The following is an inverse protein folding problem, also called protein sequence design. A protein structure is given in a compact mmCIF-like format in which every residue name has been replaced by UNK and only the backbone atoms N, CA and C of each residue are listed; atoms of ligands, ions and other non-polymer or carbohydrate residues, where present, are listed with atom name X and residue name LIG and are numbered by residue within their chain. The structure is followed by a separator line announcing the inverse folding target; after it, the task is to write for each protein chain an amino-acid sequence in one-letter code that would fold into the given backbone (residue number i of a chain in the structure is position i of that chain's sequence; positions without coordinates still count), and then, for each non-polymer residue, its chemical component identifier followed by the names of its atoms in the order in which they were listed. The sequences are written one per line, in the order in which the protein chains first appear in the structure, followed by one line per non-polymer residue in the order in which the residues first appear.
data_IF_186851085945
#
_entry.id   IF_186851085945
#
_cell.length_a   1.000
_cell.length_b   1.000
_cell.length_c   1.000
_cell.angle_alpha   90.00
_cell.angle_beta   90.00
_cell.angle_gamma   90.00
#
_symmetry.space_group_name_H-M   'P 1'
#
loop_
_entity.id
_entity.type
_entity.pdbx_description
1 polymer ?
#
# COMPACT_ATOMS: atom_id res chain seq x y z
N UNK A 1 51.19 21.04 -39.29
CA UNK A 1 49.48 20.29 -39.54
C UNK A 1 49.31 19.44 -39.01
N UNK A 2 50.02 18.60 -37.93
CA UNK A 2 50.06 17.55 -37.42
C UNK A 2 49.99 17.50 -36.15
N UNK A 3 49.65 18.49 -35.18
CA UNK A 3 49.39 18.14 -34.17
C UNK A 3 47.99 18.86 -33.52
N UNK A 4 47.35 19.25 -33.98
CA UNK A 4 46.01 19.77 -33.59
C UNK A 4 45.23 18.23 -34.05
N UNK A 5 45.12 17.40 -34.97
CA UNK A 5 44.84 16.00 -34.84
C UNK A 5 44.70 15.06 -33.47
N UNK A 6 45.66 15.38 -32.74
CA UNK A 6 46.16 14.29 -31.91
C UNK A 6 45.55 14.36 -30.78
N UNK A 7 45.04 15.51 -30.71
CA UNK A 7 44.52 16.42 -28.86
C UNK A 7 43.14 15.72 -29.34
N UNK A 8 42.37 16.19 -30.21
CA UNK A 8 41.03 16.12 -30.65
C UNK A 8 40.37 14.73 -30.20
N UNK A 9 41.51 14.04 -30.80
CA UNK A 9 41.07 11.99 -30.56
C UNK A 9 41.35 11.70 -28.99
N UNK A 10 41.95 12.17 -28.25
CA UNK A 10 42.17 12.01 -26.92
C UNK A 10 40.93 12.62 -25.93
N UNK A 11 40.40 13.61 -26.28
CA UNK A 11 39.39 13.87 -25.87
C UNK A 11 38.57 13.22 -26.22
N UNK A 12 37.97 12.96 -27.05
CA UNK A 12 36.64 12.15 -27.80
C UNK A 12 36.68 10.60 -26.79
N UNK A 13 37.95 10.07 -26.60
CA UNK A 13 38.05 8.89 -26.32
C UNK A 13 38.07 9.34 -24.60
N UNK A 14 38.53 10.17 -23.77
CA UNK A 14 38.13 10.54 -22.49
C UNK A 14 36.82 10.62 -22.40
N UNK A 15 36.29 11.45 -22.83
CA UNK A 15 34.31 11.60 -22.97
C UNK A 15 33.49 9.80 -22.95
N UNK A 16 33.99 8.98 -23.90
CA UNK A 16 33.03 7.49 -23.66
C UNK A 16 33.33 7.02 -22.94
N UNK A 17 34.39 7.11 -21.49
CA UNK A 17 34.55 5.75 -20.52
C UNK A 17 34.01 6.29 -19.29
N UNK A 18 33.15 7.83 -19.58
CA UNK A 18 32.83 8.03 -18.42
C UNK A 18 30.91 7.86 -18.08
N UNK A 19 30.34 7.15 -18.96
CA UNK A 19 29.15 6.98 -19.21
C UNK A 19 29.06 5.19 -18.46
N UNK A 20 30.00 4.63 -18.86
CA UNK A 20 29.73 3.29 -18.64
C UNK A 20 29.84 2.51 -17.17
N UNK A 21 29.89 3.52 -16.30
CA UNK A 21 28.97 3.11 -14.62
C UNK A 21 28.02 3.45 -13.80
N UNK A 22 27.32 4.17 -15.31
CA UNK A 22 25.56 4.53 -14.25
C UNK A 22 24.80 3.74 -14.76
N UNK A 23 25.03 2.59 -14.86
CA UNK A 23 24.02 1.02 -15.96
C UNK A 23 24.54 0.19 -14.49
N UNK A 24 24.86 -0.31 -13.34
CA UNK A 24 24.35 -0.65 -12.55
C UNK A 24 22.42 -1.16 -12.36
N UNK A 25 22.06 -1.62 -13.42
CA UNK A 25 20.67 -2.36 -13.48
C UNK A 25 20.62 -3.28 -11.97
N UNK A 26 20.31 -2.84 -10.64
CA UNK A 26 19.27 -3.75 -10.11
C UNK A 26 18.77 -4.13 -10.51
N UNK A 27 19.52 -5.79 -10.73
CA UNK A 27 18.12 -6.88 -11.35
C UNK A 27 17.07 -6.62 -10.10
N UNK A 28 15.67 -7.12 -10.70
CA UNK A 28 14.77 -6.59 -9.91
C UNK A 28 14.73 -8.01 -8.95
N UNK A 29 15.03 -7.15 -7.21
CA UNK A 29 14.77 -7.82 -6.09
C UNK A 29 13.59 -9.02 -6.61
N UNK A 30 13.32 -10.23 -6.69
CA UNK A 30 12.67 -10.49 -6.98
C UNK A 30 11.66 -11.28 -5.26
N UNK A 31 11.01 -10.78 -5.35
CA UNK A 31 10.01 -10.49 -3.85
C UNK A 31 9.74 -12.02 -3.88
N UNK A 32 10.26 -12.78 -2.57
CA UNK A 32 10.23 -14.01 -2.06
C UNK A 32 8.69 -14.05 -2.13
N UNK A 33 7.46 -14.35 -2.33
CA UNK A 33 6.56 -14.95 -1.58
C UNK A 33 5.93 -15.67 -0.49
N UNK A 34 5.30 -15.94 0.41
CA UNK A 34 5.13 -16.76 1.33
C UNK A 34 3.94 -16.64 1.78
N UNK A 35 3.45 -17.95 2.09
CA UNK A 35 1.98 -18.19 2.69
C UNK A 35 2.03 -18.64 3.49
N UNK A 36 2.27 -18.30 4.90
CA UNK A 36 2.42 -19.50 6.00
C UNK A 36 1.31 -19.11 6.91
N UNK A 37 0.84 -19.59 7.66
CA UNK A 37 -0.30 -19.30 8.49
C UNK A 37 -0.83 -18.20 9.10
N UNK A 38 0.67 -17.60 9.41
CA UNK A 38 0.47 -15.39 9.62
C UNK A 38 -0.42 -14.73 8.72
N UNK A 39 0.43 -15.29 7.78
CA UNK A 39 -0.31 -14.74 6.14
C UNK A 39 -1.21 -14.80 6.27
N UNK A 40 -2.16 -16.34 5.84
CA UNK A 40 -3.51 -16.01 5.51
C UNK A 40 -4.56 -15.94 7.15
N UNK A 41 -3.85 -15.39 8.17
CA UNK A 41 -4.85 -15.16 9.65
C UNK A 41 -4.68 -13.67 9.19
N UNK A 42 -3.84 -12.73 8.88
CA UNK A 42 -3.71 -11.74 8.35
C UNK A 42 -4.68 -11.16 7.55
N UNK A 43 -4.91 -11.84 6.61
CA UNK A 43 -5.56 -11.90 4.84
C UNK A 43 -7.19 -11.87 5.66
N UNK A 44 -6.98 -13.19 6.21
CA UNK A 44 -8.57 -13.30 7.25
C UNK A 44 -8.90 -11.85 7.33
N UNK A 45 -8.43 -11.81 8.43
CA UNK A 45 -8.95 -10.91 9.64
C UNK A 45 -8.48 -9.45 8.71
N UNK A 46 -7.92 -9.23 8.22
CA UNK A 46 -8.09 -7.96 7.32
C UNK A 46 -9.31 -7.63 6.66
N UNK A 47 -9.81 -8.56 5.71
CA UNK A 47 -10.80 -8.75 5.43
C UNK A 47 -12.11 -8.60 5.87
N UNK A 48 -12.04 -9.02 7.20
CA UNK A 48 -13.65 -9.11 8.39
C UNK A 48 -13.18 -7.72 8.45
N UNK A 49 -11.77 -6.81 8.64
CA UNK A 49 -11.77 -5.44 9.23
C UNK A 49 -12.27 -4.68 8.25
N UNK A 50 -12.21 -5.11 6.91
CA UNK A 50 -12.39 -3.87 5.75
C UNK A 50 -13.82 -4.11 5.42
N UNK A 51 -14.50 -5.77 5.82
CA UNK A 51 -16.07 -5.50 5.69
C UNK A 51 -17.01 -5.14 6.53
N UNK A 52 -16.25 -5.12 7.91
CA UNK A 52 -17.12 -4.52 9.59
C UNK A 52 -16.90 -2.76 9.00
N UNK A 53 -16.19 -2.31 8.53
CA UNK A 53 -16.07 -0.86 8.43
C UNK A 53 -16.72 -0.48 7.48
N UNK A 54 -16.90 -0.89 6.23
CA UNK A 54 -17.77 -0.87 5.21
C UNK A 54 -19.40 -0.80 5.60
N UNK A 55 -19.66 -1.97 6.30
CA UNK A 55 -21.45 -1.90 7.06
C UNK A 55 -21.49 -0.70 7.53
N UNK A 56 -21.01 -0.75 8.60
CA UNK A 56 -20.57 1.07 9.71
C UNK A 56 -20.91 1.62 8.57
N UNK A 57 -20.29 2.08 7.54
CA UNK A 57 -19.93 3.22 6.42
C UNK A 57 -21.12 3.17 5.95
N UNK A 58 -21.28 2.14 5.22
CA UNK A 58 -23.15 2.14 5.03
C UNK A 58 -24.29 2.46 5.52
N UNK A 59 -24.60 1.92 6.84
CA UNK A 59 -25.29 2.55 7.69
C UNK A 59 -25.00 3.48 8.02
N UNK A 60 -24.20 4.11 8.52
CA UNK A 60 -24.15 5.67 8.75
C UNK A 60 -24.53 6.49 7.70
N UNK A 61 -24.58 6.55 6.36
CA UNK A 61 -24.67 6.95 5.24
C UNK A 61 -26.21 6.87 5.02
N UNK A 62 -26.93 6.01 5.57
CA UNK A 62 -28.59 5.41 5.44
C UNK A 62 -28.90 5.94 6.91
N UNK A 63 -28.34 6.71 7.74
CA UNK A 63 -28.81 7.13 9.20
C UNK A 63 -29.15 6.63 9.92
N UNK A 64 -28.49 4.82 9.97
CA UNK A 64 -28.89 4.03 10.51
C UNK A 64 -28.20 3.79 11.84
N UNK A 65 -26.68 4.04 11.77
CA UNK A 65 -25.59 4.21 12.33
C UNK A 65 -25.39 5.54 12.90
N UNK A 66 -24.62 5.82 14.32
CA UNK A 66 -24.39 7.30 14.44
C UNK A 66 -22.81 7.34 14.27
N UNK A 67 -22.30 8.47 13.92
CA UNK A 67 -20.51 8.63 13.63
C UNK A 67 -19.61 7.67 14.41
N UNK A 68 -20.12 7.89 15.32
CA UNK A 68 -18.94 7.05 16.73
C UNK A 68 -19.36 6.12 16.38
N UNK A 69 -19.87 4.87 16.30
CA UNK A 69 -20.05 3.76 16.09
C UNK A 69 -19.14 3.13 14.41
N UNK A 70 -18.94 4.19 13.60
CA UNK A 70 -18.17 4.08 12.23
C UNK A 70 -16.99 4.53 12.80
N UNK A 71 -16.43 5.40 13.65
CA UNK A 71 -15.48 6.23 14.49
C UNK A 71 -14.94 4.81 15.37
N UNK A 72 -15.23 4.18 15.98
CA UNK A 72 -15.43 3.18 17.03
C UNK A 72 -14.58 2.06 16.26
N UNK A 73 -15.38 1.92 14.89
CA UNK A 73 -15.35 0.04 13.73
C UNK A 73 -13.87 0.65 13.36
N UNK A 74 -13.58 1.90 12.84
CA UNK A 74 -12.59 2.13 12.19
C UNK A 74 -11.40 2.06 13.40
N UNK A 75 -11.28 2.50 14.22
CA UNK A 75 -10.28 2.49 15.07
C UNK A 75 -9.89 0.86 15.42
N UNK A 76 -10.66 -0.09 15.84
CA UNK A 76 -10.80 -1.19 16.03
C UNK A 76 -10.23 -2.64 15.01
N UNK A 77 -10.54 -1.90 13.67
CA UNK A 77 -9.67 -2.31 12.39
C UNK A 77 -8.71 -1.96 12.16
N UNK A 78 -8.38 -0.85 12.61
CA UNK A 78 -6.44 -0.31 12.65
C UNK A 78 -6.04 -1.00 13.88
N UNK A 79 -6.48 -1.36 14.66
CA UNK A 79 -5.92 -2.05 16.14
C UNK A 79 -5.54 -3.11 15.51
N UNK A 80 -6.80 -4.50 15.08
CA UNK A 80 -6.62 -5.38 14.61
C UNK A 80 -5.76 -5.34 13.72
N UNK A 81 -5.61 -4.84 12.39
CA UNK A 81 -5.07 -5.01 11.37
C UNK A 81 -3.05 -5.08 11.81
N UNK A 82 -3.03 -4.03 12.54
CA UNK A 82 -1.47 -3.25 12.95
C UNK A 82 -1.06 -4.67 14.17
N UNK A 83 -2.25 -5.67 14.62
CA UNK A 83 -1.99 -6.21 15.69
C UNK A 83 -1.39 -7.93 15.27
N UNK A 84 -1.71 -7.80 13.94
CA UNK A 84 -1.16 -8.88 13.18
C UNK A 84 0.21 -8.89 12.71
N UNK A 85 0.99 -10.34 11.93
CA UNK A 85 2.22 -9.81 12.11
C UNK A 85 2.50 -11.23 10.75
N UNK A 86 1.89 -10.34 9.61
CA UNK A 86 2.59 -11.56 8.61
C UNK A 86 3.60 -11.31 8.23
N UNK A 87 4.38 -12.62 7.47
CA UNK A 87 5.32 -12.94 7.02
C UNK A 87 6.03 -12.41 5.60
N UNK A 88 4.97 -12.17 4.28
CA UNK A 88 5.19 -12.05 3.31
C UNK A 88 5.22 -10.92 2.90
N UNK A 89 6.22 -9.87 2.34
CA UNK A 89 6.43 -8.79 2.08
C UNK A 89 5.84 -7.78 1.37
N UNK A 90 5.09 -8.25 0.85
CA UNK A 90 3.78 -7.59 0.21
C UNK A 90 2.61 -7.63 1.20
N UNK A 91 2.25 -8.33 2.18
CA UNK A 91 1.61 -8.49 3.29
C UNK A 91 2.25 -7.32 4.67
N UNK A 92 2.92 -7.16 4.68
CA UNK A 92 3.68 -6.61 5.81
C UNK A 92 3.39 -4.60 5.52
N UNK A 93 3.75 -4.86 4.05
CA UNK A 93 3.24 -3.31 3.54
C UNK A 93 1.62 -3.00 3.62
N UNK A 94 1.21 -4.21 3.33
CA UNK A 94 -0.80 -3.88 3.45
C UNK A 94 -0.57 -3.55 4.91
N UNK A 95 -0.14 -4.14 5.70
CA UNK A 95 -0.03 -4.08 7.31
C UNK A 95 0.11 -2.90 7.39
N UNK A 96 1.22 -1.78 6.62
CA UNK A 96 1.68 -0.71 7.29
C UNK A 96 0.50 0.94 6.69
N UNK A 97 -0.18 0.02 5.60
CA UNK A 97 -0.84 1.53 5.22
C UNK A 97 -2.28 1.28 5.65
N UNK A 98 -3.04 -0.04 5.80
CA UNK A 98 -4.49 -0.32 6.14
C UNK A 98 -5.07 0.47 7.70
N UNK A 99 -3.81 0.50 8.57
CA UNK A 99 -4.35 1.37 9.65
C UNK A 99 -4.38 2.52 8.93
N UNK A 100 -3.47 3.27 8.67
CA UNK A 100 -4.21 4.54 8.40
C UNK A 100 -5.29 4.93 7.81
N UNK A 101 -5.34 4.00 6.58
CA UNK A 101 -6.63 3.95 5.80
C UNK A 101 -7.88 3.86 6.81
N UNK A 102 -7.92 3.14 7.54
CA UNK A 102 -9.12 3.41 8.58
C UNK A 102 -9.17 4.63 9.60
N UNK A 103 -8.29 5.02 9.50
CA UNK A 103 -7.74 5.75 10.80
C UNK A 103 -8.15 7.39 10.13
N UNK A 104 -8.10 7.40 9.00
CA UNK A 104 -8.24 8.96 8.12
C UNK A 104 -9.80 8.91 7.66
N UNK A 105 -10.11 7.44 7.51
CA UNK A 105 -11.64 7.14 7.09
C UNK A 105 -12.42 7.73 8.51
N UNK A 106 -12.43 7.28 9.72
CA UNK A 106 -13.00 7.39 11.00
C UNK A 106 -12.71 8.87 11.10
N UNK A 107 -11.24 9.53 10.89
CA UNK A 107 -11.30 11.30 10.74
C UNK A 107 -12.24 12.26 10.07
N UNK A 108 -12.37 11.32 8.60
CA UNK A 108 -13.52 11.94 8.23
C UNK A 108 -15.16 12.05 8.08
N UNK A 109 -15.28 10.74 9.08
CA UNK A 109 -16.75 10.78 9.26
C UNK A 109 -16.56 11.78 10.64
N UNK A 110 -15.66 11.80 11.65
CA UNK A 110 -15.78 13.07 12.57
C UNK A 110 -15.98 13.96 12.29
N UNK A 111 -15.17 15.08 11.47
CA UNK A 111 -15.22 15.91 10.46
C UNK A 111 -16.69 16.19 9.77
N UNK A 112 -17.25 15.08 9.35
CA UNK A 112 -18.65 15.57 8.63
C UNK A 112 -19.45 15.60 9.55
N UNK A 113 -19.86 15.19 10.67
CA UNK A 113 -20.61 15.11 11.62
C UNK A 113 -20.44 16.03 12.69
N UNK A 114 -19.11 16.72 12.74
CA UNK A 114 -18.99 17.92 13.57
C UNK A 114 -19.30 19.62 12.31
N UNK A 115 -19.87 19.02 11.13
CA UNK A 115 -20.19 20.42 10.28
C UNK A 115 -18.97 20.95 9.74
N UNK A 116 -17.67 20.20 9.29
CA UNK A 116 -16.41 20.32 9.23
C UNK A 116 -15.52 19.76 7.87
N UNK A 117 -14.96 20.46 6.82
CA UNK A 117 -14.58 19.96 5.57
C UNK A 117 -14.17 18.13 6.26
N UNK A 118 -14.66 17.06 5.81
CA UNK A 118 -14.05 16.29 5.89
C UNK A 118 -13.78 15.35 4.37
N UNK A 119 -13.42 16.14 3.43
CA UNK A 119 -12.78 16.20 2.23
C UNK A 119 -11.50 15.67 1.96
N UNK A 120 -10.45 16.67 2.43
CA UNK A 120 -8.83 16.12 3.10
C UNK A 120 -8.69 14.72 3.68
N UNK A 121 -10.02 14.61 4.48
CA UNK A 121 -8.99 13.55 5.32
C UNK A 121 -9.59 11.86 4.31
N UNK A 122 -11.10 12.05 3.60
CA UNK A 122 -11.78 11.13 2.79
C UNK A 122 -10.41 10.71 1.84
N UNK A 123 -10.30 12.04 0.90
CA UNK A 123 -8.70 11.51 -0.36
C UNK A 123 -7.58 10.97 0.32
N UNK A 124 -7.22 11.48 1.86
CA UNK A 124 -6.42 10.45 2.28
C UNK A 124 -6.44 8.77 2.28
N UNK A 125 -7.88 9.08 2.87
CA UNK A 125 -8.47 7.15 3.31
C UNK A 125 -8.50 6.76 2.00
N UNK A 126 -9.15 7.13 0.84
CA UNK A 126 -8.90 6.60 -0.53
C UNK A 126 -7.78 6.45 -0.99
N UNK A 127 -6.59 7.19 -0.99
CA UNK A 127 -5.39 7.33 -1.58
C UNK A 127 -4.43 5.56 -0.57
N UNK A 128 -4.77 5.86 0.58
CA UNK A 128 -4.03 4.83 1.44
C UNK A 128 -4.73 3.42 1.33
N UNK A 129 -6.19 3.81 0.18
CA UNK A 129 -6.90 2.22 0.25
C UNK A 129 -6.36 1.90 -1.08
N UNK A 130 -6.33 2.66 -2.29
CA UNK A 130 -6.05 2.53 -3.68
C UNK A 130 -4.33 2.12 -3.48
N UNK A 131 -2.92 2.62 -2.70
CA UNK A 131 -2.14 1.82 -2.25
C UNK A 131 -1.53 0.10 -1.55
N UNK A 132 -2.81 -0.02 -1.10
CA UNK A 132 -3.04 -1.09 -0.35
C UNK A 132 -3.56 -2.29 -1.31
N UNK A 133 -5.08 -1.68 -2.76
CA UNK A 133 -4.88 -2.65 -3.61
C UNK A 133 -3.92 -2.59 -4.70
N UNK A 134 -3.23 -1.75 -4.85
CA UNK A 134 -1.90 -1.47 -6.17
C UNK A 134 -0.97 -2.72 -5.41
N UNK A 135 -0.19 -2.86 -3.93
CA UNK A 135 0.36 -3.89 -3.34
C UNK A 135 -0.26 -5.01 -4.11
N UNK A 136 -1.52 -4.96 -3.46
CA UNK A 136 -2.00 -6.57 -3.22
C UNK A 136 -2.46 -7.11 -4.77
N UNK A 137 -2.79 -6.24 -5.99
CA UNK A 137 -2.39 -6.66 -7.11
C UNK A 137 -1.28 -6.78 -7.85
N UNK A 138 -0.42 -6.15 -7.51
CA UNK A 138 1.25 -6.82 -8.02
C UNK A 138 1.96 -7.87 -7.74
N UNK A 139 1.30 -8.30 -6.14
CA UNK A 139 1.29 -9.52 -5.70
C UNK A 139 0.81 -10.88 -5.93
N UNK A 140 -0.38 -10.44 -6.39
CA UNK A 140 -1.53 -11.03 -6.46
C UNK A 140 -0.61 -12.96 -6.70
N UNK A 141 -0.32 -12.95 -8.16
CA UNK A 141 0.30 -14.34 -8.55
C UNK A 141 1.84 -14.79 -8.28
N UNK A 142 2.25 -14.19 -7.16
CA UNK A 142 3.09 -14.66 -6.21
C UNK A 142 2.61 -15.19 -5.01
N UNK A 143 1.30 -14.42 -4.18
CA UNK A 143 0.92 -14.93 -3.17
C UNK A 143 -0.17 -16.22 -3.62
N UNK A 144 -0.80 -15.68 -5.15
CA UNK A 144 -1.92 -17.34 -5.23
C UNK A 144 -0.40 -18.53 -5.55
N UNK A 145 0.39 -18.39 -6.32
CA UNK A 145 1.66 -19.42 -6.61
C UNK A 145 1.80 -19.93 -4.90
N UNK A 146 2.25 -19.08 -4.00
CA UNK A 146 2.63 -19.54 -2.77
C UNK A 146 1.40 -20.03 -1.78
N UNK A 147 0.14 -20.32 -2.35
CA UNK A 147 -1.24 -20.69 -1.61
C UNK A 147 -2.09 -19.78 -0.74
N UNK A 148 -2.00 -18.32 -0.76
CA UNK A 148 -2.71 -17.68 -0.80
C UNK A 148 -3.55 -16.86 -1.87
N UNK A 149 -4.80 -16.90 -1.76
CA UNK A 149 -5.91 -16.06 -2.68
C UNK A 149 -6.12 -15.09 -2.12
N UNK A 150 -6.06 -13.55 -2.97
CA UNK A 150 -6.30 -12.32 -2.43
C UNK A 150 -7.39 -11.82 -3.49
N UNK A 151 -7.99 -12.68 -4.20
CA UNK A 151 -8.70 -12.18 -4.67
C UNK A 151 -10.15 -11.17 -4.46
N UNK A 152 -10.38 -11.94 -3.08
CA UNK A 152 -11.38 -11.01 -2.74
C UNK A 152 -11.37 -9.86 -2.05
N UNK A 153 -10.35 -9.17 -2.22
CA UNK A 153 -9.75 -7.82 -1.40
C UNK A 153 -9.52 -7.12 -2.74
N UNK A 154 -10.05 -7.21 -3.90
CA UNK A 154 -9.24 -6.53 -5.00
C UNK A 154 -10.37 -5.88 -5.60
#
# INVERSE_FOLDING_TARGET
MLRLGVVVLVLLAASGAVYASAGRSSAPTRIQHTCGLTDKQFLANYQVQLAAVGMYGDEYLKGDAEPEDVIGAARDAARAVRSSAPFDPSLLTVRHFAPAMFLEFGRAVKARAAGENAGPAMYRSYSLGARVNEVLKDAQPGLAAAGCDVTDLL
#
